data_IF_129438455825
#
_entry.id   IF_129438455825
#
_cell.length_a   1.000
_cell.length_b   1.000
_cell.length_c   1.000
_cell.angle_alpha   90.00
_cell.angle_beta   90.00
_cell.angle_gamma   90.00
#
_symmetry.space_group_name_H-M   'P 1'
#
loop_
_entity.id
_entity.type
_entity.pdbx_description
1 polymer ?
#
# COMPACT_ATOMS: atom_id res chain seq x y z
N UNK A 1 -24.67 -14.01 -7.61
CA UNK A 1 -23.85 -13.77 -6.46
C UNK A 1 -23.15 -14.07 -6.79
N UNK A 2 -22.65 -14.91 -7.10
CA UNK A 2 -21.69 -16.09 -7.55
C UNK A 2 -20.37 -14.78 -8.41
N UNK A 3 -21.09 -14.48 -9.39
CA UNK A 3 -20.72 -13.56 -10.48
C UNK A 3 -20.03 -12.24 -9.37
N UNK A 4 -20.56 -11.69 -8.68
CA UNK A 4 -20.29 -10.43 -7.93
C UNK A 4 -19.22 -11.08 -6.93
N UNK A 5 -18.89 -12.20 -6.62
CA UNK A 5 -18.14 -12.30 -5.42
C UNK A 5 -16.49 -12.57 -6.62
N UNK A 6 -16.84 -13.31 -7.78
CA UNK A 6 -15.81 -13.04 -8.40
C UNK A 6 -15.36 -11.58 -9.35
N UNK A 7 -16.39 -10.91 -9.13
CA UNK A 7 -16.05 -9.69 -9.56
C UNK A 7 -14.92 -8.91 -8.47
N UNK A 8 -15.58 -8.90 -7.40
CA UNK A 8 -15.00 -8.64 -6.36
C UNK A 8 -13.77 -8.90 -6.02
N UNK A 9 -13.62 -10.13 -5.98
CA UNK A 9 -12.16 -10.63 -5.89
C UNK A 9 -11.05 -10.32 -6.72
N UNK A 10 -11.71 -10.14 -7.91
CA UNK A 10 -10.80 -9.53 -9.54
C UNK A 10 -10.52 -8.05 -8.93
N UNK A 11 -11.45 -7.57 -8.80
CA UNK A 11 -11.10 -6.25 -8.73
C UNK A 11 -10.17 -5.62 -7.22
N UNK A 12 -10.17 -6.41 -6.46
CA UNK A 12 -9.07 -6.62 -5.09
C UNK A 12 -7.71 -7.24 -5.53
N UNK A 13 -7.67 -8.15 -6.00
CA UNK A 13 -6.38 -8.91 -6.55
C UNK A 13 -5.96 -7.89 -7.40
N UNK A 14 -7.03 -7.54 -8.51
CA UNK A 14 -6.45 -6.21 -9.70
C UNK A 14 -5.41 -5.25 -9.35
N UNK A 15 -6.47 -4.37 -7.99
CA UNK A 15 -5.78 -3.62 -7.38
C UNK A 15 -4.40 -3.88 -6.53
N UNK A 16 -4.85 -4.97 -5.73
CA UNK A 16 -3.27 -5.45 -4.86
C UNK A 16 -1.82 -5.85 -5.70
N UNK A 17 -2.25 -7.00 -6.62
CA UNK A 17 -1.02 -7.80 -6.90
C UNK A 17 0.01 -7.11 -8.27
N UNK A 18 -0.38 -5.32 -8.41
CA UNK A 18 0.79 -4.65 -9.15
C UNK A 18 1.45 -4.19 -7.91
N UNK A 19 2.38 -4.80 -7.59
CA UNK A 19 3.53 -4.44 -6.58
C UNK A 19 4.02 -2.72 -6.86
N UNK A 20 3.18 -1.93 -6.24
CA UNK A 20 3.52 -0.71 -6.28
C UNK A 20 4.26 -0.08 -5.23
N UNK A 21 4.90 1.31 -5.05
CA UNK A 21 5.62 1.78 -3.88
C UNK A 21 5.01 1.69 -2.83
N UNK A 22 3.78 1.48 -2.34
CA UNK A 22 3.30 1.24 -1.16
C UNK A 22 3.31 -0.43 -0.64
N UNK A 23 3.32 -1.47 -1.68
CA UNK A 23 4.03 -3.04 -1.39
C UNK A 23 5.29 -2.89 -1.13
N UNK A 24 6.32 -2.48 -1.66
CA UNK A 24 7.44 -2.52 -1.70
C UNK A 24 7.81 -1.50 -0.65
N UNK A 25 7.13 -0.51 0.21
CA UNK A 25 7.45 -0.23 1.51
C UNK A 25 6.49 -0.82 2.91
N UNK A 26 5.62 -1.69 2.32
CA UNK A 26 5.11 -2.93 3.28
C UNK A 26 5.99 -3.72 3.45
N UNK A 27 6.84 -4.57 2.53
CA UNK A 27 7.55 -5.21 2.76
C UNK A 27 8.89 -5.01 3.45
N UNK A 28 9.43 -3.84 3.01
CA UNK A 28 10.40 -3.12 3.88
C UNK A 28 9.96 -2.42 5.27
N UNK A 29 8.83 -2.27 5.55
CA UNK A 29 8.68 -1.61 7.25
C UNK A 29 8.81 -3.52 7.97
N UNK A 30 7.91 -4.42 6.64
CA UNK A 30 7.69 -5.65 8.46
C UNK A 30 9.21 -5.91 8.32
N UNK A 31 10.10 -6.30 7.09
CA UNK A 31 11.20 -6.84 7.16
C UNK A 31 12.02 -5.83 8.18
N UNK A 32 11.71 -4.91 8.41
CA UNK A 32 12.65 -3.88 9.49
C UNK A 32 11.77 -4.10 10.57
N UNK A 33 10.29 -4.50 10.77
CA UNK A 33 9.98 -4.31 12.33
C UNK A 33 9.31 -6.17 13.05
N UNK A 34 8.26 -6.00 12.60
CA UNK A 34 7.99 -7.14 13.06
C UNK A 34 6.67 -8.09 11.97
N UNK A 35 6.29 -8.87 12.10
CA UNK A 35 5.13 -9.82 11.58
C UNK A 35 3.79 -8.84 11.36
N UNK A 36 3.77 -8.95 13.36
CA UNK A 36 2.55 -8.18 13.76
C UNK A 36 2.38 -6.76 13.29
N UNK A 37 3.30 -6.21 13.43
CA UNK A 37 3.43 -4.72 12.59
C UNK A 37 3.34 -4.35 11.06
N UNK A 38 3.51 -5.32 10.17
CA UNK A 38 3.44 -5.93 9.30
C UNK A 38 1.86 -6.29 8.91
N UNK A 39 1.24 -6.72 9.53
CA UNK A 39 0.19 -7.43 9.35
C UNK A 39 -1.15 -5.90 9.64
N UNK A 40 -0.71 -5.27 10.67
CA UNK A 40 -1.84 -4.09 11.09
C UNK A 40 -1.30 -3.05 9.74
N UNK A 41 -0.10 -3.01 9.43
CA UNK A 41 0.43 -2.51 7.91
C UNK A 41 -0.59 -2.77 6.48
N UNK A 42 -0.58 -4.53 6.41
CA UNK A 42 -1.30 -4.64 5.38
C UNK A 42 -2.71 -4.56 5.53
N UNK A 43 -3.65 -4.49 6.63
CA UNK A 43 -4.78 -4.99 7.28
C UNK A 43 -5.30 -2.61 6.55
N UNK A 44 -4.15 -2.03 6.48
CA UNK A 44 -4.35 -0.41 6.46
C UNK A 44 -4.92 -0.68 4.73
N UNK A 45 -3.43 -0.66 4.05
CA UNK A 45 -4.17 -0.71 3.05
C UNK A 45 -5.24 -1.45 2.58
N UNK A 46 -5.39 -2.42 3.07
CA UNK A 46 -6.40 -3.10 2.81
C UNK A 46 -7.98 -2.43 2.71
N UNK A 47 -8.47 -1.82 4.04
CA UNK A 47 -8.97 -1.16 4.50
C UNK A 47 -9.27 0.14 3.51
N UNK A 48 -8.08 0.66 3.14
CA UNK A 48 -8.10 1.84 1.83
C UNK A 48 -8.97 1.27 0.65
N UNK A 49 -8.42 0.14 0.12
CA UNK A 49 -8.82 -0.69 -1.09
C UNK A 49 -10.63 -1.03 -1.03
N UNK A 50 -10.92 -1.39 0.41
CA UNK A 50 -12.39 -1.34 0.37
C UNK A 50 -13.16 -0.32 0.37
N UNK A 51 -12.20 1.14 0.97
CA UNK A 51 -13.11 2.02 1.05
C UNK A 51 -13.65 2.28 -0.64
N UNK A 52 -12.78 2.25 -1.11
CA UNK A 52 -12.95 2.48 -2.85
C UNK A 52 -13.11 1.53 -3.52
N UNK A 53 -13.36 0.40 -2.73
CA UNK A 53 -14.60 -0.44 -3.65
C UNK A 53 -15.75 -0.30 -3.41
N UNK A 54 -16.19 0.21 -2.19
CA UNK A 54 -17.35 0.81 -1.56
C UNK A 54 -17.82 2.14 -2.40
N UNK A 55 -16.81 3.27 -2.67
CA UNK A 55 -17.13 4.57 -3.09
C UNK A 55 -17.49 3.49 -4.68
N UNK A 56 -16.80 2.77 -5.06
CA UNK A 56 -17.29 2.32 -6.61
C UNK A 56 -18.44 1.57 -6.66
N UNK A 57 -18.65 0.91 -5.92
CA UNK A 57 -19.80 0.26 -6.18
C UNK A 57 -21.25 1.05 -5.13
N UNK A 58 -21.16 2.12 -4.66
CA UNK A 58 -22.39 2.92 -4.45
C UNK A 58 -22.41 3.98 -5.50
N UNK A 59 -21.45 4.88 -5.43
CA UNK A 59 -21.22 6.27 -6.11
C UNK A 59 -21.08 6.09 -7.67
N UNK A 60 -20.58 5.20 -8.09
CA UNK A 60 -19.05 5.32 -9.48
C UNK A 60 -20.01 5.51 -10.40
N UNK A 61 -20.95 5.66 -11.03
CA UNK A 61 -21.54 6.18 -12.39
C UNK A 61 -21.06 7.64 -11.97
N UNK A 62 -22.01 8.45 -10.97
CA UNK A 62 -21.94 9.77 -10.35
C UNK A 62 -20.41 10.51 -10.43
N UNK A 63 -19.73 9.95 -9.54
CA UNK A 63 -18.42 10.18 -9.17
C UNK A 63 -17.12 10.52 -10.26
N UNK A 64 -17.32 9.50 -11.10
CA UNK A 64 -16.47 8.73 -12.49
C UNK A 64 -15.92 10.32 -13.17
N UNK A 65 -17.25 11.36 -13.41
CA UNK A 65 -16.92 12.18 -14.31
C UNK A 65 -16.35 13.45 -13.29
N UNK A 66 -16.35 13.42 -12.12
CA UNK A 66 -15.88 14.47 -11.12
C UNK A 66 -14.13 14.26 -10.36
N UNK A 67 -14.01 12.66 -10.86
CA UNK A 67 -12.61 12.14 -10.39
C UNK A 67 -11.69 12.56 -11.78
N UNK A 68 -12.36 12.67 -13.08
CA UNK A 68 -11.29 12.53 -14.20
C UNK A 68 -10.71 14.44 -13.96
N UNK A 69 -10.67 15.05 -13.55
CA UNK A 69 -10.34 16.44 -13.67
C UNK A 69 -9.01 16.24 -12.39
N UNK A 70 -9.05 15.55 -11.19
CA UNK A 70 -8.39 15.59 -10.13
C UNK A 70 -7.04 14.56 -10.06
N UNK A 71 -7.26 13.27 -11.06
CA UNK A 71 -6.73 12.51 -11.11
C UNK A 71 -4.90 13.17 -11.08
N UNK A 72 -5.15 14.26 -12.16
CA UNK A 72 -3.76 14.91 -12.24
C UNK A 72 -3.11 15.38 -11.18
N UNK A 73 -3.46 15.97 -10.79
CA UNK A 73 -2.91 16.67 -9.45
C UNK A 73 -2.84 15.91 -8.19
N UNK A 74 -3.86 14.96 -8.57
CA UNK A 74 -3.45 13.91 -7.18
C UNK A 74 -2.48 13.14 -7.54
N UNK A 75 -1.86 12.41 -8.37
CA UNK A 75 -0.94 11.94 -9.26
C UNK A 75 0.54 12.59 -8.76
N UNK A 76 0.62 13.72 -8.79
CA UNK A 76 1.58 14.34 -8.61
C UNK A 76 2.01 15.25 -7.51
N UNK A 77 0.84 15.08 -6.22
CA UNK A 77 0.69 14.86 -4.93
C UNK A 77 1.47 13.67 -4.49
N UNK A 78 0.86 12.67 -4.70
CA UNK A 78 1.45 11.34 -4.57
C UNK A 78 2.67 11.04 -5.13
N UNK A 79 3.24 11.34 -6.12
CA UNK A 79 5.12 11.45 -6.35
C UNK A 79 5.57 11.57 -5.35
N UNK A 80 5.41 13.29 -5.10
CA UNK A 80 6.24 14.25 -3.55
C UNK A 80 5.90 13.17 -2.73
N UNK A 81 4.92 12.77 -2.09
CA UNK A 81 5.22 12.03 -1.26
C UNK A 81 5.61 10.79 -0.63
N UNK A 82 5.86 10.23 -1.88
CA UNK A 82 6.29 8.79 -2.04
C UNK A 82 7.71 9.39 -1.90
N UNK A 83 8.22 10.03 -2.96
CA UNK A 83 9.85 10.37 -2.89
C UNK A 83 9.94 11.00 -1.63
N UNK A 84 9.63 12.11 -1.12
CA UNK A 84 9.54 12.53 0.52
C UNK A 84 9.76 11.16 1.51
N UNK A 85 8.99 10.31 1.16
CA UNK A 85 9.04 9.31 2.44
C UNK A 85 10.40 8.70 2.12
N UNK A 86 10.58 8.38 0.86
CA UNK A 86 11.81 7.19 0.62
C UNK A 86 13.42 7.72 0.95
N UNK A 87 12.97 8.97 0.41
CA UNK A 87 14.42 9.83 1.01
C UNK A 87 14.83 10.05 2.45
N UNK A 88 13.53 10.28 3.22
CA UNK A 88 13.56 10.31 4.93
C UNK A 88 14.21 9.06 5.48
N UNK A 89 13.01 7.77 4.67
CA UNK A 89 13.25 6.76 4.99
C UNK A 89 14.98 6.25 4.53
N UNK A 90 15.60 6.05 3.46
CA UNK A 90 16.79 6.54 2.94
C UNK A 90 17.85 7.00 3.72
N UNK A 91 17.61 8.60 4.43
CA UNK A 91 18.42 9.17 5.24
C UNK A 91 18.45 8.63 6.44
N UNK A 92 17.70 8.14 7.06
CA UNK A 92 17.21 7.75 8.42
C UNK A 92 17.76 6.30 8.41
N UNK A 93 18.16 5.32 7.66
CA UNK A 93 18.93 4.29 7.71
C UNK A 93 20.13 4.26 7.18
N UNK A 94 20.76 5.62 6.93
CA UNK A 94 22.12 5.74 6.64
C UNK A 94 22.84 6.18 7.79
N UNK A 95 21.91 7.42 8.05
CA UNK A 95 21.79 7.89 9.64
C UNK A 95 22.19 7.01 11.08
N UNK A 96 21.04 6.21 11.03
CA UNK A 96 21.30 4.97 11.54
C UNK A 96 22.71 3.77 11.32
N UNK A 97 23.28 3.76 10.81
CA UNK A 97 23.94 3.04 10.07
C UNK A 97 25.18 3.34 10.73
N UNK A 98 25.58 4.65 10.17
CA UNK A 98 26.99 5.88 10.96
C UNK A 98 26.99 6.31 12.60
N UNK A 99 25.61 5.87 12.91
CA UNK A 99 25.28 6.49 14.91
C UNK A 99 25.76 4.93 14.95
N UNK A 100 25.41 3.35 15.15
CA UNK A 100 25.86 2.39 15.40
C UNK A 100 27.34 2.09 15.51
N UNK A 101 27.95 2.71 14.68
CA UNK A 101 29.49 2.31 14.38
C UNK A 101 29.86 3.68 15.83
N UNK A 102 29.29 4.32 16.16
CA UNK A 102 29.42 5.13 17.59
C UNK A 102 28.70 4.49 18.61
N UNK A 103 27.94 4.18 18.74
CA UNK A 103 26.58 3.93 20.13
C UNK A 103 26.35 2.79 19.86
N UNK A 104 26.66 1.81 20.51
CA UNK A 104 26.02 0.19 20.32
C UNK A 104 24.47 0.03 20.89
N UNK A 105 23.92 1.22 21.65
CA UNK A 105 23.00 0.98 22.60
C UNK A 105 21.56 2.14 22.87
N UNK A 106 21.23 2.45 20.98
CA UNK A 106 20.18 2.88 21.37
C UNK A 106 19.08 2.53 20.60
N UNK A 107 18.15 1.53 21.44
CA UNK A 107 16.74 0.59 20.47
C UNK A 107 16.27 1.86 19.65
N UNK A 108 15.68 1.19 18.60
CA UNK A 108 14.65 2.19 18.07
C UNK A 108 13.04 2.17 18.29
N UNK A 109 12.69 3.53 18.34
CA UNK A 109 11.11 3.47 18.95
C UNK A 109 10.26 2.47 17.88
N UNK A 110 10.15 1.50 19.00
CA UNK A 110 8.97 0.45 17.76
C UNK A 110 7.99 1.46 17.47
N UNK A 111 7.59 1.25 16.13
CA UNK A 111 6.68 1.69 15.22
C UNK A 111 5.55 1.23 15.90
N UNK A 112 4.26 1.81 16.35
CA UNK A 112 3.26 1.30 17.18
C UNK A 112 2.42 0.81 15.65
N UNK A 113 1.59 -0.45 16.00
CA UNK A 113 0.59 -1.13 15.14
C UNK A 113 -0.47 -0.38 14.70
N UNK A 114 -0.54 0.39 15.28
CA UNK A 114 -1.45 2.09 14.60
C UNK A 114 -1.56 2.36 13.75
N UNK A 115 -0.05 2.90 14.63
CA UNK A 115 0.88 4.17 13.43
C UNK A 115 1.00 3.38 11.99
N UNK A 116 1.07 2.17 12.38
CA UNK A 116 1.63 1.45 11.03
C UNK A 116 0.04 1.36 10.07
N UNK A 117 -0.89 0.88 11.03
CA UNK A 117 -2.05 0.89 9.66
C UNK A 117 -2.91 2.02 9.22
N UNK A 118 -2.47 3.25 10.11
CA UNK A 118 -3.34 3.91 9.89
C UNK A 118 -2.11 5.19 8.98
N UNK A 119 -0.94 4.97 8.96
CA UNK A 119 -0.17 5.56 7.93
C UNK A 119 0.14 4.37 6.11
N UNK A 120 -0.30 3.46 6.84
CA UNK A 120 -0.43 2.85 5.27
C UNK A 120 -1.58 3.01 4.86
N UNK A 121 -3.19 2.97 5.50
CA UNK A 121 -4.00 3.35 5.02
C UNK A 121 -4.28 4.64 4.51
N UNK A 122 -3.61 5.70 5.10
CA UNK A 122 -3.78 7.66 4.61
C UNK A 122 -2.48 6.88 3.19
N UNK A 123 -1.31 6.69 3.28
CA UNK A 123 -0.60 6.33 2.10
C UNK A 123 -1.32 5.59 1.09
N UNK A 124 -2.08 4.63 0.96
CA UNK A 124 -2.64 4.28 0.13
C UNK A 124 -3.83 4.57 -0.26
N UNK A 125 -4.70 5.71 0.54
CA UNK A 125 -5.73 6.91 0.16
C UNK A 125 -5.40 7.90 -0.88
N UNK A 126 -4.15 8.53 -0.74
CA UNK A 126 -3.47 9.06 -1.13
C UNK A 126 -2.72 8.53 -2.93
N UNK A 127 -3.14 7.13 -2.83
CA UNK A 127 -1.81 6.51 -3.93
C UNK A 127 -3.08 6.56 -5.22
N UNK A 128 -3.09 7.55 -6.22
CA UNK A 128 -3.22 7.63 -7.58
C UNK A 128 -3.32 6.87 -8.42
N UNK A 129 -3.06 5.34 -8.46
CA UNK A 129 -3.25 4.25 -9.12
C UNK A 129 -4.20 3.53 -8.47
N UNK A 130 -4.65 3.81 -6.94
CA UNK A 130 -5.62 2.85 -6.43
C UNK A 130 -6.90 3.41 -6.95
N UNK A 131 -7.13 5.12 -7.08
CA UNK A 131 -7.85 6.08 -7.33
C UNK A 131 -8.31 5.81 -8.83
N UNK A 132 -7.22 5.95 -9.65
CA UNK A 132 -7.40 5.27 -11.23
C UNK A 132 -7.95 3.70 -11.62
N UNK A 133 -7.56 3.30 -10.62
CA UNK A 133 -7.73 1.64 -11.03
C UNK A 133 -9.29 1.36 -10.70
N UNK A 134 -9.81 1.78 -9.81
CA UNK A 134 -11.19 2.00 -9.18
C UNK A 134 -12.30 2.81 -10.27
N UNK A 135 -11.55 4.23 -10.41
CA UNK A 135 -12.10 5.20 -11.67
C UNK A 135 -12.70 4.04 -12.49
N UNK A 136 -11.46 3.61 -12.89
CA UNK A 136 -11.61 2.83 -14.21
C UNK A 136 -12.76 1.47 -14.29
N UNK A 137 -12.64 0.86 -12.93
CA UNK A 137 -13.74 -0.14 -12.76
C UNK A 137 -15.20 0.53 -12.36
N UNK A 138 -15.37 1.53 -12.10
CA UNK A 138 -16.87 2.06 -12.07
C UNK A 138 -17.09 2.79 -13.46
N UNK A 139 -16.28 3.14 -14.30
CA UNK A 139 -16.64 3.47 -16.27
C UNK A 139 -16.87 2.19 -16.54
N UNK A 140 -16.11 1.26 -16.32
CA UNK A 140 -16.64 -0.27 -17.03
C UNK A 140 -17.87 -0.91 -16.47
N UNK A 141 -18.23 -0.48 -15.90
CA UNK A 141 -19.67 -0.94 -14.94
C UNK A 141 -19.45 -1.88 -14.29
N UNK A 142 -19.41 -2.28 -13.00
CA UNK A 142 -19.45 -3.21 -11.82
C UNK A 142 -20.43 -4.01 -11.97
N UNK A 143 -21.40 -4.10 -12.82
CA UNK A 143 -22.58 -4.60 -12.67
C UNK A 143 -23.60 -5.16 -11.26
N UNK A 144 -23.09 -4.19 -10.11
CA UNK A 144 -23.74 -4.43 -8.99
C UNK A 144 -24.79 -3.17 -8.92
N UNK A 145 -26.31 -3.89 -8.62
CA UNK A 145 -26.98 -2.84 -8.83
C UNK A 145 -27.97 -3.14 -7.44
N UNK A 146 -28.00 -4.22 -6.53
CA UNK A 146 -28.61 -4.17 -5.15
C UNK A 146 -27.59 -3.44 -3.63
N UNK A 147 -27.97 -3.72 -2.99
CA UNK A 147 -27.32 -3.22 -2.18
C UNK A 147 -26.94 -4.35 -1.43
N UNK A 148 -27.12 -5.42 -1.19
CA UNK A 148 -26.56 -6.73 -0.86
C UNK A 148 -25.64 -7.30 -1.39
N UNK A 149 -25.44 -7.27 -2.74
CA UNK A 149 -24.50 -7.22 -4.12
C UNK A 149 -23.65 -6.28 -3.80
N UNK A 150 -23.55 -4.80 -3.69
CA UNK A 150 -22.70 -4.47 -3.05
C UNK A 150 -21.75 -4.74 -1.97
N UNK A 151 -22.67 -5.32 -0.85
CA UNK A 151 -21.55 -5.25 0.94
C UNK A 151 -20.73 -6.72 -0.07
N UNK A 152 -21.31 -7.35 -0.76
CA UNK A 152 -20.58 -9.00 -1.25
C UNK A 152 -19.18 -8.29 -1.84
N UNK A 153 -19.80 -7.61 -2.83
CA UNK A 153 -18.67 -6.96 -3.74
C UNK A 153 -17.56 -6.60 -3.30
N UNK A 154 -17.99 -5.26 -2.23
CA UNK A 154 -17.27 -5.03 -1.15
C UNK A 154 -15.81 -6.00 -0.43
N UNK A 155 -16.64 -6.74 0.36
CA UNK A 155 -15.99 -7.98 1.12
C UNK A 155 -15.21 -8.64 0.44
N UNK A 156 -15.25 -8.89 -1.00
CA UNK A 156 -14.79 -10.07 -1.68
C UNK A 156 -13.35 -9.46 -1.93
N UNK A 157 -13.58 -7.76 -2.48
CA UNK A 157 -12.40 -6.74 -2.61
C UNK A 157 -11.62 -6.84 -1.68
N UNK A 158 -12.08 -6.63 -0.53
CA UNK A 158 -11.75 -6.13 0.39
C UNK A 158 -10.67 -7.61 1.22
N UNK A 159 -11.09 -8.72 1.11
CA UNK A 159 -10.60 -10.14 1.43
C UNK A 159 -9.39 -10.25 0.37
N UNK A 160 -9.59 -10.44 -1.12
CA UNK A 160 -8.30 -10.30 -1.43
C UNK A 160 -7.62 -9.72 -1.71
N UNK A 161 -7.77 -8.23 -1.90
CA UNK A 161 -6.10 -7.27 -0.87
C UNK A 161 -6.13 -7.69 0.27
N UNK A 162 -6.83 -7.52 1.05
CA UNK A 162 -6.34 -8.47 2.58
C UNK A 162 -5.64 -9.49 2.24
N UNK A 163 -5.52 -10.42 1.39
CA UNK A 163 -4.79 -11.75 1.50
C UNK A 163 -3.43 -11.76 0.75
N UNK A 164 -3.51 -10.43 -0.09
CA UNK A 164 -2.02 -10.24 -1.27
C UNK A 164 -1.47 -9.80 -0.18
N UNK A 165 -1.60 -8.53 0.78
CA UNK A 165 -1.30 -7.46 1.38
C UNK A 165 -0.30 -8.40 2.39
N UNK A 166 -0.84 -8.93 3.03
CA UNK A 166 -0.20 -10.25 3.92
C UNK A 166 0.61 -11.32 3.99
N UNK A 167 -0.11 -11.72 2.46
CA UNK A 167 1.53 -12.57 1.92
C UNK A 167 2.73 -11.72 1.66
N UNK A 168 2.21 -10.47 0.95
CA UNK A 168 3.62 -9.27 1.24
C UNK A 168 4.46 -9.33 2.60
N UNK A 169 3.45 -9.10 3.51
CA UNK A 169 4.09 -8.75 4.77
C UNK A 169 4.86 -10.10 5.36
N UNK A 170 4.19 -11.21 4.84
CA UNK A 170 4.79 -12.47 5.36
C UNK A 170 6.17 -12.55 4.84
N UNK A 171 6.54 -12.48 3.27
CA UNK A 171 7.87 -12.35 2.48
C UNK A 171 8.52 -11.42 3.20
N UNK A 172 8.34 -10.04 3.83
CA UNK A 172 9.12 -8.97 4.45
C UNK A 172 9.65 -9.20 5.67
N UNK A 173 8.40 -10.09 6.39
CA UNK A 173 8.99 -10.58 7.58
C UNK A 173 10.32 -11.65 7.45
N UNK A 174 9.87 -13.00 6.41
CA UNK A 174 11.03 -13.78 6.03
C UNK A 174 12.11 -12.87 5.57
N UNK A 175 12.09 -12.23 4.81
CA UNK A 175 13.65 -11.53 4.35
C UNK A 175 14.02 -11.01 5.19
N UNK A 176 12.96 -10.22 6.27
CA UNK A 176 14.07 -9.44 8.08
C UNK A 176 14.43 -10.44 8.53
N UNK A 177 14.27 -11.63 8.66
CA UNK A 177 14.75 -12.90 9.59
C UNK A 177 16.25 -13.51 8.86
N UNK A 178 16.01 -12.96 7.36
CA UNK A 178 17.22 -13.43 6.92
C UNK A 178 18.49 -12.87 6.35
N UNK A 179 17.94 -11.20 6.92
CA UNK A 179 18.64 -10.31 6.70
C UNK A 179 19.04 -9.36 8.06
N UNK A 180 19.65 -10.05 9.38
CA UNK A 180 19.87 -9.97 10.73
C UNK A 180 20.76 -8.93 10.55
N UNK A 181 21.48 -8.79 9.82
CA UNK A 181 22.68 -8.10 10.03
C UNK A 181 22.70 -6.24 10.25
N UNK A 182 23.52 -5.28 10.78
CA UNK A 182 23.58 -3.83 10.46
C UNK A 182 23.80 -3.97 9.04
N UNK A 183 24.60 -4.47 8.16
CA UNK A 183 24.47 -4.35 6.82
C UNK A 183 23.09 -4.51 5.98
N UNK A 184 22.93 -5.67 6.28
CA UNK A 184 21.85 -6.50 5.23
C UNK A 184 20.45 -5.43 5.61
N UNK A 185 20.29 -4.53 7.07
CA UNK A 185 19.18 -3.78 7.36
C UNK A 185 19.58 -2.36 6.14
N UNK A 186 20.62 -2.00 6.74
CA UNK A 186 20.69 -0.74 5.48
C UNK A 186 20.74 -1.43 4.07
N UNK A 187 21.62 -1.86 3.43
CA UNK A 187 21.47 -3.19 1.44
C UNK A 187 19.52 -2.93 1.13
N UNK A 188 18.95 -3.74 2.94
CA UNK A 188 17.13 -3.38 2.12
C UNK A 188 16.41 -2.10 2.47
N UNK A 189 16.87 -1.02 3.51
CA UNK A 189 16.57 0.33 3.41
C UNK A 189 16.61 1.00 2.35
N UNK A 190 18.21 0.80 1.42
CA UNK A 190 18.28 1.66 0.53
C UNK A 190 17.86 1.22 -1.01
N UNK A 191 17.88 -0.23 -0.84
CA UNK A 191 17.40 -0.78 -2.20
C UNK A 191 15.44 -0.74 -1.90
N UNK A 192 15.26 -0.64 -1.15
CA UNK A 192 13.70 -0.09 -0.45
C UNK A 192 13.17 1.11 -1.39
N UNK A 193 13.90 2.17 -0.81
CA UNK A 193 13.99 3.50 -1.35
C UNK A 193 14.01 3.75 -2.57
N UNK A 194 15.05 3.02 -3.13
CA UNK A 194 15.54 3.17 -4.71
C UNK A 194 14.64 2.78 -5.41
N UNK A 195 13.88 1.62 -4.95
CA UNK A 195 12.66 1.28 -5.79
C UNK A 195 11.13 1.89 -5.63
N UNK A 196 11.14 2.66 -4.81
CA UNK A 196 9.79 3.54 -4.52
C UNK A 196 10.15 4.26 -5.57
N UNK A 197 11.47 5.01 -5.32
CA UNK A 197 11.62 6.13 -6.32
C UNK A 197 11.32 6.15 -7.64
N UNK A 198 12.15 4.91 -8.24
CA UNK A 198 11.87 3.87 -9.38
C UNK A 198 10.35 4.31 -9.94
N UNK A 199 9.70 3.90 -9.14
CA UNK A 199 8.22 3.43 -9.47
C UNK A 199 7.54 4.29 -9.05
N UNK A 200 7.72 5.44 -8.11
CA UNK A 200 7.63 6.80 -8.46
C UNK A 200 7.74 7.99 -9.67
N UNK A 201 8.66 7.85 -10.03
CA UNK A 201 8.93 7.89 -11.62
C UNK A 201 7.79 7.38 -12.59
N UNK A 202 8.40 6.13 -12.52
CA UNK A 202 7.67 5.58 -13.82
C UNK A 202 5.67 5.71 -13.27
N UNK A 203 4.98 6.37 -12.33
CA UNK A 203 3.75 6.84 -11.81
C UNK A 203 3.56 8.02 -13.05
N UNK A 204 4.43 9.22 -13.26
CA UNK A 204 4.36 10.36 -13.70
C UNK A 204 5.34 10.52 -15.31
N UNK A 205 5.79 9.25 -15.69
CA UNK A 205 6.13 9.37 -16.97
C UNK A 205 5.40 8.57 -17.90
#
# INVERSE_FOLDING_TARGET
>A
MIGVVVAGLLAGFGVAMPVGPVGTYLVALTARSSLRIGAFAALGVASADGVYAAVAAGAGTVLAPLLVPIVGPLRWASVVVLIGLAVLGAAKAVRRYRERRILALQQETPIGARTAYFGMLGMTMLNPWTMIYFAALVLGGSGVTGVGERIVFVVAAFAASASWQLLLAGGGALLGRLLTGATGRLVTALASSLLIVVLAIRLVA
#
